data_IF_620866680025
#
_entry.id   IF_620866680025
#
_cell.length_a   1.000
_cell.length_b   1.000
_cell.length_c   1.000
_cell.angle_alpha   90.00
_cell.angle_beta   90.00
_cell.angle_gamma   90.00
#
_symmetry.space_group_name_H-M   'P 1'
#
loop_
_entity.id
_entity.type
_entity.pdbx_description
1 polymer ?
#
# COMPACT_ATOMS: atom_id res chain seq x y z
N UNK A 1 -11.05 13.84 -19.36
CA UNK A 1 -11.26 13.80 -17.95
C UNK A 1 -9.97 12.59 -17.35
N UNK A 2 -9.48 12.71 -16.53
CA UNK A 2 -7.93 11.94 -15.70
C UNK A 2 -8.55 11.77 -14.48
N UNK A 3 -8.74 10.16 -14.15
CA UNK A 3 -8.46 9.95 -12.48
C UNK A 3 -7.36 9.66 -12.13
N UNK A 4 -7.26 10.25 -10.78
CA UNK A 4 -6.28 10.44 -9.59
C UNK A 4 -6.56 9.26 -8.80
N UNK A 5 -5.64 8.44 -8.47
CA UNK A 5 -5.68 7.19 -7.80
C UNK A 5 -4.67 7.57 -7.05
N UNK A 6 -4.91 6.56 -5.94
CA UNK A 6 -4.07 6.40 -4.66
C UNK A 6 -4.24 5.75 -3.44
N UNK A 7 -2.81 4.37 -3.16
CA UNK A 7 -2.72 3.78 -2.48
C UNK A 7 -3.15 3.96 -1.01
N UNK A 8 -3.79 3.80 -0.13
CA UNK A 8 -3.56 3.88 1.64
C UNK A 8 -3.53 2.64 2.53
N UNK A 9 -2.91 2.73 3.16
CA UNK A 9 -3.04 1.50 4.56
C UNK A 9 -4.60 1.92 4.97
N UNK A 10 -5.55 0.32 4.79
CA UNK A 10 -7.08 0.14 5.57
C UNK A 10 -6.72 0.99 6.78
N UNK A 11 -5.97 0.49 7.83
CA UNK A 11 -5.45 1.16 9.01
C UNK A 11 -5.29 2.60 9.29
N UNK A 12 -5.21 3.25 8.86
CA UNK A 12 -4.91 4.94 8.91
C UNK A 12 -5.54 5.53 9.83
N UNK A 13 -4.59 5.92 10.54
CA UNK A 13 -5.01 6.79 12.28
C UNK A 13 -5.33 5.44 13.45
N UNK A 14 -5.13 3.93 12.66
CA UNK A 14 -5.38 3.35 13.82
C UNK A 14 -4.34 2.85 14.66
N UNK A 15 -2.93 3.34 14.13
CA UNK A 15 -1.79 2.84 14.82
C UNK A 15 -0.71 4.52 14.78
N UNK A 16 -0.38 4.33 15.86
CA UNK A 16 0.11 5.79 16.35
C UNK A 16 1.46 5.70 15.36
N UNK A 17 1.04 6.93 15.01
CA UNK A 17 2.28 7.11 13.87
C UNK A 17 2.41 6.49 12.78
N UNK A 18 0.88 6.25 11.90
CA UNK A 18 0.09 5.56 10.62
C UNK A 18 0.20 6.47 10.33
N UNK A 19 0.82 7.23 9.27
CA UNK A 19 0.49 8.87 8.54
C UNK A 19 0.16 7.80 6.89
N UNK A 20 -0.27 7.33 6.72
CA UNK A 20 -0.10 6.49 5.26
C UNK A 20 -0.15 7.08 4.31
N UNK A 21 -1.38 8.63 3.80
CA UNK A 21 -1.57 9.59 3.68
C UNK A 21 0.13 10.55 3.42
N UNK A 22 1.37 10.34 4.53
CA UNK A 22 2.46 10.99 4.20
C UNK A 22 3.69 10.36 4.03
N UNK A 23 3.45 8.84 4.01
CA UNK A 23 4.12 8.44 3.56
C UNK A 23 4.39 8.41 1.96
N UNK A 24 5.53 8.11 1.26
CA UNK A 24 5.87 8.94 -0.26
C UNK A 24 5.15 7.91 -0.76
N UNK A 25 4.62 8.94 -2.01
CA UNK A 25 4.00 8.18 -3.48
C UNK A 25 3.37 6.94 -3.92
N UNK A 26 1.97 6.55 -3.76
CA UNK A 26 1.28 6.52 -4.79
C UNK A 26 0.45 6.41 -5.08
N UNK A 27 1.10 7.96 -5.80
CA UNK A 27 -0.27 8.59 -6.89
C UNK A 27 0.08 8.07 -8.33
N UNK A 28 -0.92 7.97 -9.00
CA UNK A 28 -0.72 7.79 -10.32
C UNK A 28 -1.97 8.89 -11.00
N UNK A 29 -1.83 8.96 -12.39
CA UNK A 29 -3.00 9.18 -13.12
C UNK A 29 -3.67 8.41 -14.36
N UNK A 30 -4.66 7.63 -14.15
CA UNK A 30 -5.17 7.09 -15.07
C UNK A 30 -6.25 7.67 -16.20
N UNK A 31 -6.39 7.57 -17.42
CA UNK A 31 -7.15 7.98 -18.64
C UNK A 31 -8.49 7.24 -18.06
N UNK A 32 -9.90 7.89 -18.19
CA UNK A 32 -11.12 7.57 -17.78
C UNK A 32 -11.76 6.42 -18.76
N UNK A 33 -10.65 5.32 -18.77
CA UNK A 33 -10.90 3.52 -19.25
C UNK A 33 -10.73 2.74 -18.61
N UNK A 34 -11.30 1.82 -18.30
CA UNK A 34 -11.02 0.43 -17.68
C UNK A 34 -9.84 0.18 -17.83
N UNK A 35 -9.02 0.07 -18.63
CA UNK A 35 -7.60 -0.62 -19.42
C UNK A 35 -6.62 0.76 -18.47
N UNK A 36 -7.00 2.05 -18.30
CA UNK A 36 -6.04 2.82 -17.54
C UNK A 36 -6.15 2.82 -16.16
N UNK A 37 -7.66 2.55 -15.80
CA UNK A 37 -7.65 2.70 -14.36
C UNK A 37 -6.88 1.43 -14.00
N UNK A 38 -6.69 0.35 -14.53
CA UNK A 38 -6.30 -1.22 -14.23
C UNK A 38 -4.64 -0.93 -14.68
N UNK A 39 -3.78 -0.46 -15.60
CA UNK A 39 -2.81 0.26 -15.49
C UNK A 39 -1.93 1.07 -14.46
N UNK A 40 -3.13 1.78 -13.91
CA UNK A 40 -2.60 2.22 -13.03
C UNK A 40 -2.65 1.87 -11.46
N UNK A 41 -3.68 0.84 -11.42
CA UNK A 41 -3.79 0.15 -9.87
C UNK A 41 -2.61 -0.86 -9.72
N UNK A 42 -2.05 -1.34 -11.12
CA UNK A 42 -0.86 -2.52 -11.24
C UNK A 42 0.12 -1.63 -10.45
N UNK A 43 0.56 -0.53 -11.15
CA UNK A 43 1.61 0.61 -11.10
C UNK A 43 1.76 0.89 -9.62
N UNK A 44 0.57 1.46 -9.16
CA UNK A 44 0.50 1.70 -7.93
C UNK A 44 0.81 0.39 -7.03
N UNK A 45 0.45 -0.56 -7.36
CA UNK A 45 0.78 -1.85 -6.51
C UNK A 45 2.07 -1.68 -6.11
N UNK A 46 2.93 -1.99 -7.42
CA UNK A 46 4.16 -2.23 -7.76
C UNK A 46 4.99 -1.48 -7.11
N UNK A 47 4.71 -0.18 -7.47
CA UNK A 47 5.34 0.53 -6.68
C UNK A 47 5.06 0.72 -4.84
N UNK A 48 3.68 0.19 -4.56
CA UNK A 48 3.94 0.20 -3.21
C UNK A 48 4.88 -0.85 -2.14
N UNK A 49 5.02 -1.85 -3.30
CA UNK A 49 5.77 -2.84 -2.61
C UNK A 49 7.22 -2.48 -2.73
N UNK A 50 7.50 -2.07 -3.64
CA UNK A 50 9.06 -1.52 -3.80
C UNK A 50 9.48 -0.65 -2.78
N UNK A 51 8.59 0.13 -2.27
CA UNK A 51 8.66 1.37 -1.02
C UNK A 51 8.53 1.01 0.13
N UNK A 52 8.84 -0.52 0.15
CA UNK A 52 8.48 -1.39 1.87
C UNK A 52 7.12 -1.68 2.30
N UNK A 53 6.11 -1.30 1.53
CA UNK A 53 4.29 -1.44 2.03
C UNK A 53 4.58 -3.49 1.82
N UNK A 54 3.81 -4.36 2.54
CA UNK A 54 3.55 -5.37 2.84
C UNK A 54 2.13 -5.78 2.68
N UNK A 55 2.01 -6.76 0.91
CA UNK A 55 0.61 -7.02 0.64
C UNK A 55 -0.02 -8.14 1.82
N UNK A 56 -1.43 -8.30 2.24
CA UNK A 56 -1.41 -9.37 3.39
C UNK A 56 -3.08 -9.85 3.15
N UNK A 57 -2.76 -10.76 3.10
CA UNK A 57 -4.92 -10.84 3.07
C UNK A 57 -5.62 -10.30 1.58
N UNK A 58 -4.67 -9.46 0.62
CA UNK A 58 -5.02 -8.79 -0.31
C UNK A 58 -5.18 -7.40 -0.12
N UNK A 59 -4.65 -7.13 1.31
CA UNK A 59 -4.77 -5.45 1.02
C UNK A 59 -3.48 -5.35 1.75
N UNK A 60 -3.03 -3.63 1.32
CA UNK A 60 -1.70 -3.48 1.42
C UNK A 60 -1.58 -2.40 3.25
N UNK A 61 -0.14 -2.33 3.40
CA UNK A 61 -0.32 -2.18 5.10
C UNK A 61 1.03 -1.39 4.43
N UNK A 62 0.98 -0.01 5.13
CA UNK A 62 2.15 0.47 5.58
C UNK A 62 3.33 0.30 6.31
N UNK A 63 4.83 0.77 5.67
CA UNK A 63 5.75 0.09 6.78
C UNK A 63 5.63 0.02 8.49
N UNK A 64 4.96 1.22 8.69
CA UNK A 64 4.82 1.21 10.14
C UNK A 64 3.33 0.36 10.63
N UNK A 65 2.11 0.25 10.10
CA UNK A 65 1.22 -0.30 10.32
C UNK A 65 2.01 -1.59 10.27
N UNK A 66 2.71 -1.94 9.32
CA UNK A 66 3.12 -3.66 9.51
C UNK A 66 3.98 -3.87 10.48
N UNK A 67 4.74 -3.03 11.01
CA UNK A 67 5.59 -2.93 12.21
C UNK A 67 4.59 -3.53 13.39
N UNK A 68 3.81 -2.34 13.52
CA UNK A 68 3.10 -1.93 14.79
C UNK A 68 2.12 -3.37 15.17
N UNK A 69 1.37 -4.03 13.80
CA UNK A 69 0.32 -5.04 13.92
C UNK A 69 1.50 -6.31 13.85
N UNK A 70 2.85 -6.26 14.05
CA UNK A 70 3.61 -7.78 14.37
C UNK A 70 3.11 -8.94 14.58
N UNK A 71 2.66 -9.33 13.28
CA UNK A 71 2.01 -10.52 12.48
C UNK A 71 2.61 -11.12 13.58
N UNK A 72 1.97 -12.02 14.77
CA UNK A 72 1.93 -12.53 16.15
C UNK A 72 2.07 -14.24 15.42
N UNK A 73 2.32 -14.48 14.18
CA UNK A 73 2.62 -15.58 13.94
C UNK A 73 3.81 -16.19 12.65
N UNK A 74 4.66 -16.79 13.46
CA UNK A 74 5.79 -17.27 13.23
C UNK A 74 5.18 -17.84 11.63
N UNK A 75 5.05 -17.83 10.48
CA UNK A 75 5.23 -17.94 9.05
C UNK A 75 6.05 -17.51 8.44
N UNK A 76 6.26 -16.33 7.94
CA UNK A 76 7.31 -15.83 7.17
C UNK A 76 7.40 -14.22 7.95
N UNK A 77 8.56 -14.98 8.54
CA UNK A 77 9.30 -13.69 9.78
C UNK A 77 10.39 -14.13 10.65
N UNK A 78 11.42 -14.78 10.20
CA UNK A 78 12.40 -14.68 10.62
C UNK A 78 13.67 -15.21 9.54
N UNK A 79 14.85 -14.09 9.11
CA UNK A 79 15.60 -14.94 8.93
C UNK A 79 16.68 -15.98 9.49
N UNK A 80 16.98 -16.82 9.23
CA UNK A 80 18.97 -16.89 9.57
C UNK A 80 19.18 -16.79 8.57
#
# INVERSE_FOLDING_TARGET
MAIFMEVRCAGRGDVDGCHSDKNAEPMTTAHESVKGVSAALKFLKDDSLNNGWVLHKGELYCPVCAKAQAWDAAGIGKGE
#
